data_IF_002076522188
#
_entry.id   IF_002076522188
#
_cell.length_a   1.000
_cell.length_b   1.000
_cell.length_c   1.000
_cell.angle_alpha   90.00
_cell.angle_beta   90.00
_cell.angle_gamma   90.00
#
_symmetry.space_group_name_H-M   'P 1'
#
loop_
_entity.id
_entity.type
_entity.pdbx_description
1 polymer ?
#
# COMPACT_ATOMS: atom_id res chain seq x y z
N UNK A 1 -6.32 1.56 8.44
CA UNK A 1 -6.86 0.23 8.04
C UNK A 1 -7.41 -0.08 7.52
N UNK A 2 -8.86 0.65 6.37
CA UNK A 2 -9.92 0.45 6.13
C UNK A 2 -10.15 -1.07 4.90
N UNK A 3 -8.85 -1.23 4.27
CA UNK A 3 -9.01 -2.09 3.53
C UNK A 3 -8.84 -3.87 3.97
N UNK A 4 -7.64 -3.84 5.15
CA UNK A 4 -7.37 -4.91 5.82
C UNK A 4 -8.24 -5.41 7.33
N UNK A 5 -9.29 -4.56 7.81
CA UNK A 5 -10.37 -5.25 8.90
C UNK A 5 -9.58 -5.74 10.04
N UNK A 6 -7.84 -5.28 9.99
CA UNK A 6 -7.45 -5.60 11.10
C UNK A 6 -5.94 -4.67 11.52
N UNK A 7 -5.73 -4.59 12.44
CA UNK A 7 -4.61 -3.79 13.14
C UNK A 7 -3.61 -3.84 12.44
N UNK A 8 -3.09 -2.94 11.35
CA UNK A 8 -1.67 -3.08 10.56
C UNK A 8 -0.81 -2.53 10.81
N UNK A 9 -0.59 -2.09 12.30
CA UNK A 9 0.47 -1.28 12.78
C UNK A 9 1.64 -1.93 12.82
N UNK A 10 1.19 -3.59 13.21
CA UNK A 10 2.50 -4.16 13.13
C UNK A 10 3.08 -4.52 12.17
N UNK A 11 2.63 -4.47 10.87
CA UNK A 11 2.61 -5.46 9.37
C UNK A 11 3.69 -3.81 8.53
N UNK A 12 3.05 -2.40 8.99
CA UNK A 12 3.74 -1.42 8.51
C UNK A 12 4.93 -1.13 9.36
N UNK A 13 4.94 -1.33 10.77
CA UNK A 13 6.34 -1.15 11.42
C UNK A 13 7.49 -2.27 10.60
N UNK A 14 7.03 -3.67 10.70
CA UNK A 14 7.93 -4.38 9.87
C UNK A 14 8.53 -3.92 8.57
N UNK A 15 7.65 -3.70 7.71
CA UNK A 15 7.79 -3.15 6.28
C UNK A 15 8.99 -1.71 6.51
N UNK A 16 8.85 -0.75 7.46
CA UNK A 16 9.47 0.03 6.80
C UNK A 16 11.12 -0.27 7.85
N UNK A 17 11.25 -1.21 9.24
CA UNK A 17 11.73 -1.74 9.54
C UNK A 17 12.46 -2.38 8.92
N UNK A 18 12.21 -3.41 7.80
CA UNK A 18 12.83 -4.02 6.92
C UNK A 18 13.01 -3.30 5.23
N UNK A 19 13.29 -1.87 5.65
CA UNK A 19 13.42 -1.10 4.50
C UNK A 19 12.75 -0.93 3.11
N UNK A 20 11.26 -1.96 3.46
CA UNK A 20 10.42 -2.22 1.75
C UNK A 20 9.11 -1.04 1.71
N UNK A 21 9.04 -0.23 2.24
CA UNK A 21 8.86 1.06 2.37
C UNK A 21 9.02 2.04 3.12
N UNK A 22 8.54 3.29 2.98
CA UNK A 22 9.07 4.23 3.41
C UNK A 22 8.40 5.31 3.80
N UNK A 23 8.13 6.26 4.64
CA UNK A 23 6.61 7.87 4.69
C UNK A 23 7.40 8.66 3.63
N UNK A 24 6.76 9.00 2.73
CA UNK A 24 7.07 9.87 1.63
C UNK A 24 6.40 11.50 2.12
N UNK A 25 4.93 11.82 2.71
CA UNK A 25 5.12 13.23 3.48
C UNK A 25 4.03 12.40 4.43
N UNK A 26 3.51 13.70 5.52
CA UNK A 26 2.26 13.36 6.23
C UNK A 26 1.17 15.14 5.46
N UNK A 27 0.33 14.00 5.33
CA UNK A 27 -1.21 14.87 5.17
C UNK A 27 -1.68 16.45 5.90
N UNK A 28 -1.01 17.59 5.49
CA UNK A 28 -1.21 18.44 6.38
C UNK A 28 -2.73 18.88 6.71
N UNK A 29 -3.74 17.96 6.06
CA UNK A 29 -5.25 18.18 6.28
C UNK A 29 -5.59 17.23 7.48
N UNK A 30 -4.96 15.96 7.41
CA UNK A 30 -5.56 14.55 8.34
C UNK A 30 -4.55 14.44 8.73
N UNK A 31 -3.35 15.02 8.44
CA UNK A 31 -2.11 14.69 9.58
C UNK A 31 -1.57 12.88 9.43
N UNK A 32 -2.58 12.25 8.29
CA UNK A 32 -2.04 11.11 7.84
C UNK A 32 -0.33 10.61 7.33
N UNK A 33 0.22 9.62 7.35
CA UNK A 33 1.55 9.79 7.07
C UNK A 33 0.64 8.31 5.58
N UNK A 34 1.53 9.07 4.46
CA UNK A 34 1.51 8.27 3.17
C UNK A 34 3.25 7.31 2.99
N UNK A 35 3.27 6.36 2.58
CA UNK A 35 3.69 5.50 2.59
C UNK A 35 4.02 5.37 1.16
N UNK A 36 5.32 5.13 0.82
CA UNK A 36 5.33 4.56 -0.21
C UNK A 36 6.68 3.51 -0.82
N UNK A 37 6.94 2.58 -1.27
CA UNK A 37 7.39 1.62 -2.09
C UNK A 37 8.77 2.07 -1.78
N UNK A 38 10.21 1.28 -1.48
CA UNK A 38 11.21 1.32 -2.07
C UNK A 38 11.47 0.35 -3.08
N UNK A 39 13.39 0.66 -3.54
CA UNK A 39 13.57 0.51 -4.77
C UNK A 39 14.04 -1.20 -4.73
N UNK A 40 13.85 -1.39 -3.28
CA UNK A 40 14.34 -2.37 -2.09
C UNK A 40 13.06 -3.71 -2.99
N UNK A 41 12.06 -2.95 -2.70
CA UNK A 41 10.31 -3.80 -2.52
C UNK A 41 11.03 -4.78 -3.84
N UNK A 42 11.16 -3.96 -4.80
CA UNK A 42 11.57 -4.10 -6.58
C UNK A 42 12.21 -5.53 -7.00
N UNK A 43 13.45 -5.24 -6.19
CA UNK A 43 14.34 -6.18 -5.85
C UNK A 43 14.40 -7.52 -5.13
N UNK A 44 13.30 -7.29 -4.25
CA UNK A 44 12.76 -8.52 -3.02
C UNK A 44 11.65 -9.33 -4.05
N UNK A 45 10.89 -8.78 -5.10
CA UNK A 45 10.10 -9.21 -6.16
C UNK A 45 10.64 -10.00 -7.01
N UNK A 46 11.88 -9.61 -7.60
CA UNK A 46 12.23 -10.21 -8.80
C UNK A 46 12.10 -9.12 -9.73
N UNK A 47 11.45 -7.97 -10.05
CA UNK A 47 10.86 -6.94 -10.85
C UNK A 47 11.76 -5.93 -10.87
N UNK A 48 12.15 -4.85 -11.97
CA UNK A 48 13.00 -3.37 -12.68
C UNK A 48 11.80 -2.08 -12.34
N UNK A 49 10.86 -2.62 -12.69
CA UNK A 49 10.02 -1.28 -13.04
C UNK A 49 8.62 -2.12 -11.95
N UNK A 50 7.43 -1.19 -11.38
CA UNK A 50 6.20 -1.40 -10.91
C UNK A 50 5.38 -1.54 -11.91
N UNK A 51 6.28 -1.07 -13.17
CA UNK A 51 4.93 -1.46 -14.39
C UNK A 51 4.86 -2.52 -14.47
N UNK A 52 5.94 -3.63 -14.29
CA UNK A 52 6.04 -5.30 -14.13
C UNK A 52 5.19 -6.32 -13.11
N UNK A 53 4.05 -5.17 -12.43
CA UNK A 53 3.49 -5.55 -11.70
C UNK A 53 2.03 -6.21 -12.21
N UNK A 54 1.29 -7.70 -11.89
CA UNK A 54 0.74 -8.08 -12.91
C UNK A 54 -0.64 -7.72 -12.32
N UNK A 55 -2.11 -6.93 -13.26
CA UNK A 55 -2.96 -5.92 -13.46
C UNK A 55 -3.70 -7.00 -12.14
N UNK A 56 -4.29 -5.81 -11.55
CA UNK A 56 -5.05 -6.47 -10.21
C UNK A 56 -6.72 -6.93 -10.62
N UNK A 57 -6.90 -6.77 -11.97
CA UNK A 57 -8.18 -7.45 -12.35
C UNK A 57 -7.79 -8.57 -13.31
N UNK A 58 -7.84 -9.98 -12.57
CA UNK A 58 -8.97 -10.76 -12.13
C UNK A 58 -9.42 -10.99 -11.04
N UNK A 59 -8.73 -10.80 -10.01
CA UNK A 59 -8.58 -10.53 -9.04
C UNK A 59 -9.23 -9.72 -7.79
N UNK A 60 -9.80 -9.00 -8.37
CA UNK A 60 -10.92 -7.82 -7.52
C UNK A 60 -12.10 -8.82 -7.64
N UNK A 61 -13.26 -9.06 -6.47
CA UNK A 61 -14.02 -9.29 -7.15
C UNK A 61 -14.59 -8.41 -7.66
N UNK A 62 -15.38 -8.14 -9.27
CA UNK A 62 -15.90 -7.24 -10.22
C UNK A 62 -16.00 -5.89 -9.38
N UNK A 63 -15.08 -4.71 -9.72
CA UNK A 63 -14.86 -3.16 -8.80
C UNK A 63 -15.92 -2.07 -9.70
N UNK A 64 -16.88 -2.75 -9.43
CA UNK A 64 -18.34 -2.18 -9.40
C UNK A 64 -18.85 -1.42 -7.95
N UNK A 65 -18.60 -1.74 -6.97
CA UNK A 65 -18.61 -1.33 -5.55
C UNK A 65 -17.38 0.14 -5.30
N UNK A 66 -17.39 0.96 -6.16
CA UNK A 66 -16.60 1.85 -5.80
C UNK A 66 -17.17 2.26 -4.18
N UNK A 67 -16.03 1.97 -3.01
CA UNK A 67 -16.34 1.38 -1.40
C UNK A 67 -17.34 3.19 -1.41
N UNK A 68 -18.40 2.69 -0.86
CA UNK A 68 -19.18 3.87 -0.41
C UNK A 68 -19.03 5.03 0.43
N UNK A 69 -18.57 6.27 -0.27
CA UNK A 69 -18.28 7.05 0.77
C UNK A 69 -19.99 7.17 1.47
N UNK A 70 -20.15 6.36 2.77
CA UNK A 70 -21.53 6.64 3.88
C UNK A 70 -21.48 6.89 5.04
N UNK A 71 -20.93 7.92 5.37
CA UNK A 71 -21.50 8.71 6.33
C UNK A 71 -20.38 9.44 7.61
#
# INVERSE_FOLDING_TARGET
ASIRAVNVDSVVRTLVSRGLIQEAFTDPETGAIHYETTPMLLTSLGINSIEELPPISPLLPDGMDGFDERT
#
